data_IF_026344084721
#
_entry.id   IF_026344084721
#
_cell.length_a   1.000
_cell.length_b   1.000
_cell.length_c   1.000
_cell.angle_alpha   90.00
_cell.angle_beta   90.00
_cell.angle_gamma   90.00
#
_symmetry.space_group_name_H-M   'P 1'
#
loop_
_entity.id
_entity.type
_entity.pdbx_description
1 polymer ?
#
# COMPACT_ATOMS: atom_id res chain seq x y z
N UNK A 1 5.25 11.38 -28.95
CA UNK A 1 6.24 10.88 -28.80
C UNK A 1 5.86 9.47 -27.62
N UNK A 2 6.41 7.98 -27.48
CA UNK A 2 5.20 6.65 -27.25
C UNK A 2 5.60 6.67 -24.97
N UNK A 3 6.78 7.14 -25.27
CA UNK A 3 7.21 7.70 -23.50
C UNK A 3 6.28 8.65 -23.05
N UNK A 4 5.72 9.63 -23.53
CA UNK A 4 4.66 10.69 -22.86
C UNK A 4 3.43 10.92 -23.24
N UNK A 5 2.93 9.47 -23.83
CA UNK A 5 1.78 9.59 -24.44
C UNK A 5 1.17 9.32 -23.64
N UNK A 6 -0.52 9.82 -24.06
CA UNK A 6 -1.98 9.65 -23.18
C UNK A 6 -2.51 7.81 -22.77
N UNK A 7 -1.71 7.40 -24.30
CA UNK A 7 -2.32 6.07 -23.69
C UNK A 7 -0.81 5.13 -22.68
N UNK A 8 0.40 5.72 -23.17
CA UNK A 8 0.91 4.83 -21.66
C UNK A 8 0.56 5.63 -19.91
N UNK A 9 0.04 6.75 -20.29
CA UNK A 9 -0.82 6.68 -19.08
C UNK A 9 -1.89 5.81 -18.81
N UNK A 10 -2.83 5.59 -19.49
CA UNK A 10 -3.74 4.67 -19.23
C UNK A 10 -3.50 3.38 -18.86
N UNK A 11 -2.06 2.69 -19.73
CA UNK A 11 -1.73 1.48 -19.48
C UNK A 11 -0.92 1.40 -18.36
N UNK A 12 -0.57 2.30 -17.40
CA UNK A 12 0.37 2.21 -16.29
C UNK A 12 -0.95 2.23 -15.06
N UNK A 13 -1.54 3.05 -15.57
CA UNK A 13 -2.93 2.86 -14.13
C UNK A 13 -3.68 1.93 -14.39
N UNK A 14 -4.21 0.92 -15.72
CA UNK A 14 -4.87 -0.19 -15.62
C UNK A 14 -3.65 -1.10 -15.09
N UNK A 15 -2.46 -0.95 -15.38
CA UNK A 15 -1.54 -2.08 -14.43
C UNK A 15 -1.53 -2.31 -13.01
N UNK A 16 -1.82 -0.79 -12.50
CA UNK A 16 -2.14 -0.69 -11.43
C UNK A 16 -3.60 -1.37 -10.43
N UNK A 17 -4.82 -1.22 -11.76
CA UNK A 17 -5.98 -1.64 -11.06
C UNK A 17 -5.67 -3.33 -11.13
N UNK A 18 -5.24 -3.80 -12.50
CA UNK A 18 -5.64 -5.48 -12.49
C UNK A 18 -4.34 -5.68 -11.31
N UNK A 19 -3.82 -5.79 -10.81
CA UNK A 19 -2.47 -5.63 -9.96
C UNK A 19 -3.64 -5.83 -7.98
N UNK A 20 -4.16 -4.55 -8.52
CA UNK A 20 -5.10 -4.55 -7.03
C UNK A 20 -6.11 -4.98 -6.98
N UNK A 21 -6.77 -5.45 -8.01
CA UNK A 21 -8.00 -6.16 -7.85
C UNK A 21 -7.72 -7.32 -8.23
N UNK A 22 -6.95 -7.50 -8.99
CA UNK A 22 -6.76 -9.55 -9.22
C UNK A 22 -5.46 -10.68 -8.43
N UNK A 23 -4.99 -9.56 -7.90
CA UNK A 23 -3.32 -9.83 -7.28
C UNK A 23 -2.37 -10.29 -8.82
N UNK A 24 -2.64 -9.64 -9.39
CA UNK A 24 -1.71 -9.68 -10.45
C UNK A 24 -0.23 -9.24 -10.07
N UNK A 25 0.54 -9.87 -11.11
CA UNK A 25 2.21 -9.42 -10.81
C UNK A 25 2.57 -8.64 -12.19
N UNK A 26 2.11 -8.09 -13.26
CA UNK A 26 2.21 -7.23 -14.45
C UNK A 26 2.97 -5.70 -14.06
N UNK A 27 4.01 -5.25 -14.72
CA UNK A 27 4.63 -4.06 -14.61
C UNK A 27 4.58 -3.19 -15.78
N UNK A 28 4.86 -1.76 -15.76
CA UNK A 28 5.55 -1.08 -16.90
C UNK A 28 6.27 -1.37 -17.55
N UNK A 29 7.39 -1.90 -16.71
CA UNK A 29 8.72 -2.34 -17.47
C UNK A 29 8.38 -3.31 -18.12
N UNK A 30 8.14 -4.43 -17.45
CA UNK A 30 7.40 -5.74 -17.70
C UNK A 30 7.03 -5.67 -19.18
N UNK A 31 5.77 -5.28 -18.92
CA UNK A 31 5.15 -4.90 -20.03
C UNK A 31 5.73 -3.86 -21.56
N UNK A 32 6.65 -2.90 -20.80
CA UNK A 32 7.76 -2.51 -22.15
C UNK A 32 8.35 -2.80 -22.69
N UNK A 33 9.19 -3.79 -22.23
CA UNK A 33 10.19 -4.55 -21.87
C UNK A 33 9.94 -5.89 -22.67
N UNK A 34 8.72 -6.10 -23.15
CA UNK A 34 7.64 -7.22 -24.01
C UNK A 34 7.57 -6.49 -25.35
N UNK A 35 7.25 -5.12 -25.14
CA UNK A 35 6.57 -4.82 -26.23
C UNK A 35 6.97 -3.97 -27.22
N UNK A 36 8.29 -3.42 -26.70
CA UNK A 36 9.50 -3.51 -27.37
C UNK A 36 10.58 -4.20 -28.00
N UNK A 37 10.12 -5.80 -27.76
CA UNK A 37 10.69 -6.27 -28.65
C UNK A 37 12.36 -7.16 -27.71
N UNK A 38 12.40 -7.04 -26.13
CA UNK A 38 13.37 -7.55 -25.65
C UNK A 38 14.12 -6.31 -24.50
N UNK A 39 14.90 -6.76 -23.42
CA UNK A 39 15.43 -6.13 -22.73
C UNK A 39 16.70 -5.00 -23.33
N UNK A 40 17.17 -5.51 -24.68
CA UNK A 40 18.00 -4.43 -25.32
C UNK A 40 17.66 -3.54 -26.05
N UNK A 41 16.34 -3.86 -26.62
CA UNK A 41 15.58 -2.87 -27.12
C UNK A 41 15.49 -1.95 -26.39
N UNK A 42 14.64 -1.94 -25.69
CA UNK A 42 13.84 -1.30 -24.36
C UNK A 42 15.31 -0.07 -23.90
N UNK A 43 16.55 -1.06 -23.50
CA UNK A 43 17.50 0.12 -22.83
C UNK A 43 18.15 1.01 -24.35
N UNK A 44 17.95 0.86 -25.60
CA UNK A 44 18.48 1.96 -26.50
C UNK A 44 17.09 2.49 -26.59
N UNK A 45 15.96 2.51 -26.59
CA UNK A 45 14.80 3.54 -26.43
C UNK A 45 15.22 4.18 -25.40
N UNK A 46 15.65 3.77 -24.13
CA UNK A 46 15.38 5.11 -22.99
C UNK A 46 16.83 5.20 -23.27
N UNK A 47 17.69 5.29 -23.54
CA UNK A 47 19.19 5.65 -23.94
C UNK A 47 19.09 6.84 -24.91
N UNK A 48 18.11 6.88 -25.90
CA UNK A 48 18.13 7.89 -26.75
C UNK A 48 16.43 9.00 -26.37
N UNK A 49 15.85 8.32 -25.51
CA UNK A 49 14.80 9.25 -24.61
C UNK A 49 15.01 10.34 -23.67
N UNK A 50 16.09 9.73 -22.98
CA UNK A 50 16.41 10.98 -21.88
C UNK A 50 17.64 12.13 -22.34
N UNK A 51 17.28 12.06 -24.02
CA UNK A 51 17.95 13.39 -24.26
C UNK A 51 16.92 14.61 -25.16
N UNK A 52 15.99 14.05 -24.94
CA UNK A 52 14.19 14.67 -25.33
C UNK A 52 13.78 15.29 -24.18
N UNK A 53 13.32 16.67 -24.37
CA UNK A 53 13.37 17.05 -23.14
C UNK A 53 11.83 16.74 -22.97
N UNK A 54 11.24 16.36 -23.43
CA UNK A 54 9.41 15.50 -23.27
C UNK A 54 9.40 14.21 -22.73
N UNK A 55 10.79 13.11 -23.02
CA UNK A 55 10.60 11.68 -22.75
C UNK A 55 11.48 12.12 -21.54
N UNK A 56 12.39 12.89 -21.56
CA UNK A 56 13.35 12.46 -20.76
C UNK A 56 13.18 11.86 -19.05
N UNK A 57 12.22 13.09 -18.52
CA UNK A 57 12.28 12.47 -16.92
C UNK A 57 11.12 11.15 -16.67
N UNK A 58 10.32 10.52 -17.48
CA UNK A 58 9.66 8.97 -17.83
C UNK A 58 11.34 8.36 -18.01
N UNK A 59 12.31 8.59 -19.34
CA UNK A 59 12.96 7.74 -19.75
C UNK A 59 14.22 7.46 -18.34
N UNK A 60 14.41 8.35 -17.46
CA UNK A 60 15.60 8.06 -16.46
C UNK A 60 14.62 7.67 -15.42
N UNK A 61 13.35 7.71 -15.21
CA UNK A 61 12.48 6.58 -14.07
C UNK A 61 12.84 5.67 -14.38
N UNK A 62 12.57 4.68 -15.78
CA UNK A 62 12.62 3.64 -16.28
C UNK A 62 14.46 3.27 -16.21
N UNK A 63 14.81 3.35 -16.56
CA UNK A 63 16.42 3.26 -16.11
C UNK A 63 16.68 3.31 -15.42
N UNK A 64 16.32 4.11 -14.19
CA UNK A 64 16.60 3.93 -12.42
C UNK A 64 16.45 2.54 -12.37
N UNK A 65 14.95 2.49 -12.30
CA UNK A 65 14.36 0.90 -12.07
C UNK A 65 14.97 0.11 -12.32
N UNK A 66 15.24 -0.28 -13.76
CA UNK A 66 16.04 -1.21 -14.44
C UNK A 66 17.30 -1.26 -13.96
N UNK A 67 17.79 -0.13 -13.52
CA UNK A 67 19.32 -0.57 -12.81
C UNK A 67 19.32 -0.71 -11.42
N UNK A 68 18.21 -0.16 -10.16
CA UNK A 68 18.06 -1.09 -9.59
C UNK A 68 17.63 -2.37 -9.51
N UNK A 69 17.29 -2.86 -10.37
CA UNK A 69 16.92 -4.49 -10.52
C UNK A 69 18.15 -5.28 -11.22
N UNK A 70 18.73 -4.34 -11.52
CA UNK A 70 20.51 -5.31 -12.06
C UNK A 70 20.62 -5.36 -10.98
N UNK A 71 20.99 -4.58 -10.21
CA UNK A 71 22.09 -4.28 -8.91
C UNK A 71 21.56 -5.56 -7.64
N UNK A 72 19.88 -5.76 -7.50
CA UNK A 72 19.21 -6.19 -7.15
C UNK A 72 19.04 -5.50 -5.76
N UNK A 73 18.90 -4.60 -5.87
CA UNK A 73 18.43 -3.36 -4.30
C UNK A 73 17.53 -4.01 -3.59
N UNK A 74 18.26 -4.24 -2.23
CA UNK A 74 16.14 -4.52 -0.90
C UNK A 74 15.57 -3.66 -1.36
N UNK A 75 14.11 -3.53 -1.46
CA UNK A 75 13.24 -3.13 -1.44
C UNK A 75 13.28 -1.75 -0.38
N UNK A 76 13.77 -1.83 0.80
CA UNK A 76 13.56 -0.69 1.76
C UNK A 76 14.81 0.00 1.56
N UNK A 77 15.74 -0.25 0.42
CA UNK A 77 16.75 0.59 -0.05
C UNK A 77 16.19 1.50 -0.85
N UNK A 78 15.37 0.67 -2.31
CA UNK A 78 14.43 1.45 -3.19
C UNK A 78 13.54 2.50 -2.32
N UNK A 79 12.84 1.83 -1.63
CA UNK A 79 11.66 2.97 -0.53
C UNK A 79 12.55 4.34 0.16
N UNK A 80 13.70 3.87 0.00
CA UNK A 80 14.39 5.27 0.52
C UNK A 80 14.95 5.73 -0.79
N UNK A 81 15.64 5.52 -1.84
CA UNK A 81 15.83 5.97 -2.87
C UNK A 81 14.81 6.79 -3.63
N UNK A 82 13.38 6.10 -3.16
CA UNK A 82 12.05 7.11 -3.33
C UNK A 82 11.54 7.92 -2.57
N UNK A 83 12.22 8.65 -1.98
CA UNK A 83 12.27 9.49 -0.44
C UNK A 83 10.58 9.30 0.00
N UNK A 84 10.55 7.72 0.36
CA UNK A 84 9.41 7.55 0.92
C UNK A 84 9.55 6.89 1.93
N UNK A 85 11.08 7.07 2.75
CA UNK A 85 10.78 6.99 4.29
C UNK A 85 11.28 7.86 5.36
N UNK A 86 10.61 8.82 4.72
CA UNK A 86 10.32 9.85 6.22
C UNK A 86 8.64 10.05 6.90
N UNK A 87 8.10 9.92 5.72
CA UNK A 87 6.46 9.92 6.88
C UNK A 87 5.72 9.28 5.87
N UNK A 88 4.71 8.23 6.46
CA UNK A 88 4.13 7.35 6.24
C UNK A 88 3.18 8.00 5.91
N UNK A 89 2.34 8.57 6.42
CA UNK A 89 0.85 9.40 5.50
C UNK A 89 1.31 10.03 4.41
N UNK A 90 2.85 10.49 3.85
CA UNK A 90 3.10 11.43 2.80
C UNK A 90 3.48 10.39 1.53
N UNK A 91 3.91 8.75 2.15
CA UNK A 91 4.85 8.18 1.21
C UNK A 91 3.44 7.24 0.64
N UNK A 92 2.45 7.08 1.64
CA UNK A 92 1.12 6.33 0.90
C UNK A 92 0.50 8.07 0.08
N UNK A 93 0.27 8.44 0.14
CA UNK A 93 0.02 9.48 -1.00
C UNK A 93 0.57 10.07 -2.15
N UNK A 94 2.12 9.59 -2.15
CA UNK A 94 2.79 9.52 -2.69
C UNK A 94 2.73 9.08 -4.87
N UNK A 95 2.80 9.34 -5.35
CA UNK A 95 2.80 8.59 -7.01
C UNK A 95 4.27 8.09 -6.76
N UNK A 96 4.98 8.09 -6.04
CA UNK A 96 6.32 6.73 -6.02
C UNK A 96 6.15 5.75 -5.04
N UNK A 97 4.73 5.65 -4.32
CA UNK A 97 4.34 4.29 -4.31
C UNK A 97 4.14 3.31 -4.86
N UNK A 98 3.95 3.85 -5.95
CA UNK A 98 3.17 3.01 -7.21
C UNK A 98 5.32 2.18 -7.47
N UNK A 99 5.56 2.61 -7.90
CA UNK A 99 7.25 2.90 -8.11
C UNK A 99 7.81 1.61 -7.48
N UNK A 100 7.65 2.20 -5.89
CA UNK A 100 8.01 0.98 -4.85
C UNK A 100 7.15 -0.38 -5.04
N UNK A 101 5.99 -0.30 -5.46
CA UNK A 101 5.28 -1.59 -5.69
C UNK A 101 5.62 -2.59 -7.12
N UNK A 102 5.63 -1.95 -8.01
CA UNK A 102 6.19 -2.08 -9.33
C UNK A 102 7.66 -2.76 -9.06
N UNK A 103 8.18 -2.05 -8.45
CA UNK A 103 9.77 -2.87 -8.42
C UNK A 103 10.16 -4.24 -7.20
N UNK A 104 9.01 -4.10 -6.33
CA UNK A 104 8.64 -5.34 -5.08
C UNK A 104 8.22 -6.42 -6.07
N UNK A 105 7.35 -6.21 -7.12
CA UNK A 105 6.82 -7.55 -7.99
C UNK A 105 7.91 -7.83 -8.84
N UNK A 106 8.94 -6.72 -9.14
CA UNK A 106 9.68 -7.55 -10.42
C UNK A 106 10.87 -8.24 -9.60
N UNK A 107 10.98 -7.73 -8.22
CA UNK A 107 12.05 -8.23 -7.49
C UNK A 107 11.59 -9.33 -6.86
N UNK A 108 10.44 -9.91 -6.81
CA UNK A 108 9.82 -10.91 -6.18
C UNK A 108 9.88 -12.06 -7.36
N UNK A 109 9.78 -11.89 -8.16
CA UNK A 109 9.61 -12.46 -9.64
C UNK A 109 11.13 -13.12 -9.87
N UNK A 110 12.19 -12.43 -9.61
CA UNK A 110 13.69 -13.23 -9.66
C UNK A 110 14.17 -13.61 -8.25
N UNK A 111 13.37 -13.19 -7.08
CA UNK A 111 13.81 -13.73 -5.94
C UNK A 111 13.06 -14.81 -5.09
N UNK A 112 12.68 -15.72 -5.93
CA UNK A 112 11.36 -16.64 -5.10
C UNK A 112 11.42 -17.01 -4.12
N UNK A 113 13.05 -16.82 -3.38
CA UNK A 113 12.23 -17.54 -1.67
C UNK A 113 12.54 -16.13 -0.72
N UNK A 114 12.72 -15.31 -1.34
CA UNK A 114 12.70 -13.75 -0.67
C UNK A 114 12.19 -12.98 -0.68
N UNK A 115 10.69 -13.49 -0.62
CA UNK A 115 9.57 -12.48 -1.54
C UNK A 115 9.29 -11.30 -0.21
N UNK A 116 9.28 -10.03 -0.85
CA UNK A 116 8.93 -8.71 -0.19
C UNK A 116 7.02 -8.66 -0.50
N UNK A 117 6.59 -7.73 0.56
CA UNK A 117 5.45 -7.16 0.43
C UNK A 117 5.55 -5.50 0.49
N UNK A 118 4.88 -5.07 0.19
CA UNK A 118 4.48 -3.43 0.10
C UNK A 118 4.27 -3.12 1.62
N UNK A 119 3.13 -3.44 1.98
CA UNK A 119 2.87 -3.95 3.50
C UNK A 119 4.33 -4.21 4.39
N UNK A 120 4.71 -5.00 4.26
CA UNK A 120 5.55 -5.25 4.89
C UNK A 120 6.92 -4.49 4.97
N UNK A 121 7.15 -3.95 3.38
CA UNK A 121 7.83 -3.09 3.43
C UNK A 121 8.27 -1.87 4.75
N UNK A 122 6.40 -1.20 4.30
CA UNK A 122 6.06 0.04 4.91
C UNK A 122 6.41 -0.38 6.60
N UNK A 123 5.94 -1.56 7.02
CA UNK A 123 5.78 -2.18 8.11
C UNK A 123 7.07 -1.95 9.03
N UNK A 124 7.96 -2.41 8.03
CA UNK A 124 9.12 -2.85 8.77
C UNK A 124 10.11 -1.72 9.18
N UNK A 125 9.81 -0.23 8.28
CA UNK A 125 10.21 0.91 8.43
C UNK A 125 9.27 1.88 9.27
N UNK A 126 8.02 1.23 9.35
CA UNK A 126 7.20 2.75 10.44
C UNK A 126 6.44 1.89 11.31
N UNK A 127 6.85 0.54 11.96
CA UNK A 127 5.83 -0.13 12.46
C UNK A 127 4.31 0.18 12.34
N UNK A 128 4.00 -1.21 12.21
CA UNK A 128 2.59 -1.78 12.36
C UNK A 128 1.62 -0.88 12.14
N UNK A 129 1.75 -0.49 13.63
CA UNK A 129 0.06 0.64 14.03
C UNK A 129 0.09 1.98 13.12
N UNK A 130 1.74 2.31 12.75
CA UNK A 130 1.47 3.93 11.90
C UNK A 130 1.23 3.87 10.80
N UNK A 131 1.37 2.48 9.96
CA UNK A 131 1.32 1.83 9.23
C UNK A 131 -0.09 1.76 8.60
N UNK A 132 -0.90 1.16 9.79
CA UNK A 132 -2.11 0.62 9.97
C UNK A 132 -3.29 2.28 9.70
N UNK A 133 -2.78 3.07 10.49
CA UNK A 133 -3.78 4.18 10.88
C UNK A 133 -3.50 4.75 9.22
N UNK A 134 -2.30 4.89 8.80
CA UNK A 134 -1.81 5.94 7.70
C UNK A 134 -2.60 5.15 6.28
N UNK A 135 -2.95 3.94 6.32
CA UNK A 135 -3.61 3.08 5.10
C UNK A 135 -5.14 3.55 5.27
N UNK A 136 -5.43 3.52 6.25
CA UNK A 136 -6.61 4.08 6.85
C UNK A 136 -7.43 5.45 6.44
N UNK A 137 -6.34 6.61 6.52
CA UNK A 137 -6.38 7.50 6.25
C UNK A 137 -6.12 8.04 4.71
N UNK A 138 -5.63 7.03 3.85
CA UNK A 138 -5.21 7.34 2.42
C UNK A 138 -6.21 6.50 2.02
N UNK A 139 -7.43 5.53 2.30
CA UNK A 139 -8.09 4.94 1.10
C UNK A 139 -8.98 6.19 0.84
N UNK A 140 -8.97 6.03 -0.67
CA UNK A 140 -9.72 6.93 -1.48
C UNK A 140 -10.68 6.23 -2.46
N UNK A 141 -11.52 6.97 -3.06
CA UNK A 141 -11.98 6.09 -4.42
C UNK A 141 -10.70 5.41 -5.59
N UNK A 142 -9.97 6.93 -5.19
CA UNK A 142 -8.63 6.62 -6.81
C UNK A 142 -7.42 6.35 -6.34
N UNK A 143 -7.54 5.85 -5.00
CA UNK A 143 -6.17 5.17 -4.82
C UNK A 143 -6.29 3.54 -4.34
N UNK A 144 -6.12 3.22 -5.60
CA UNK A 144 -6.21 1.35 -5.71
C UNK A 144 -5.20 0.67 -4.73
N UNK A 145 -3.93 1.06 -4.82
CA UNK A 145 -2.89 0.69 -3.88
C UNK A 145 -3.16 0.77 -2.38
N UNK A 146 -3.42 1.97 -1.38
CA UNK A 146 -4.18 1.64 -0.53
C UNK A 146 -5.49 0.82 -0.07
N UNK A 147 -6.61 0.75 -1.38
CA UNK A 147 -7.25 -0.05 -1.04
C UNK A 147 -6.89 -1.61 -1.02
N UNK A 148 -5.75 -1.88 -1.83
CA UNK A 148 -5.32 -3.59 -1.46
C UNK A 148 -4.70 -3.02 -0.08
N UNK A 149 -3.51 -2.86 -0.21
CA UNK A 149 -3.55 -2.68 1.37
C UNK A 149 -4.41 -2.95 2.73
N UNK A 150 -5.56 -2.01 2.77
CA UNK A 150 -6.23 -1.97 3.58
C UNK A 150 -6.85 -3.74 3.78
N UNK A 151 -6.89 -3.74 2.53
CA UNK A 151 -7.92 -5.68 2.52
C UNK A 151 -6.52 -6.68 2.84
N UNK A 152 -5.25 -6.13 2.63
CA UNK A 152 -4.38 -7.31 2.88
C UNK A 152 -3.66 -7.19 4.59
N UNK A 153 -3.91 -5.93 5.35
CA UNK A 153 -4.16 -5.90 6.59
C UNK A 153 -5.21 -6.50 7.54
N UNK A 154 -6.39 -5.90 6.81
CA UNK A 154 -7.80 -6.76 7.53
C UNK A 154 -7.83 -8.54 7.41
N UNK A 155 -6.89 -8.32 6.43
CA UNK A 155 -6.73 -10.72 6.45
C UNK A 155 -5.50 -10.84 7.39
N UNK A 156 -4.82 -9.77 7.25
CA UNK A 156 -3.20 -9.67 8.18
C UNK A 156 -3.50 -9.77 9.67
N UNK A 157 -4.74 -9.30 10.09
CA UNK A 157 -4.77 -9.46 11.41
C UNK A 157 -6.09 -10.68 11.74
N UNK A 158 -6.94 -10.83 10.89
CA UNK A 158 -7.26 -12.15 10.93
C UNK A 158 -6.48 -13.55 10.88
N UNK A 159 -5.24 -13.68 9.93
CA UNK A 159 -4.62 -14.64 10.34
C UNK A 159 -3.34 -14.40 12.02
N UNK A 160 -3.30 -13.10 12.29
CA UNK A 160 -2.61 -13.07 13.75
C UNK A 160 -3.63 -13.49 14.45
N UNK A 161 -4.57 -13.64 14.45
CA UNK A 161 -6.03 -13.85 15.48
C UNK A 161 -6.00 -12.85 16.14
N UNK A 162 -6.06 -11.55 15.32
CA UNK A 162 -6.19 -10.48 16.71
C UNK A 162 -7.71 -10.26 16.76
N UNK A 163 -7.78 -10.24 17.98
CA UNK A 163 -9.67 -9.68 18.64
C UNK A 163 -9.61 -8.21 18.34
N UNK A 164 -11.19 -7.93 18.18
CA UNK A 164 -11.78 -6.75 17.86
C UNK A 164 -11.34 -5.82 18.56
N UNK A 165 -10.92 -5.81 19.95
CA UNK A 165 -10.23 -4.97 20.96
C UNK A 165 -8.45 -4.48 20.30
N UNK A 166 -8.32 -5.45 20.53
CA UNK A 166 -6.62 -5.64 19.13
C UNK A 166 -6.62 -4.61 18.61
N UNK A 167 -7.36 -5.00 17.48
CA UNK A 167 -7.89 -4.14 16.01
C UNK A 167 -8.19 -2.89 16.52
N UNK A 168 -8.95 -2.32 17.24
CA UNK A 168 -9.44 -1.14 17.65
C UNK A 168 -8.40 -0.39 18.85
N UNK A 169 -7.41 -0.83 18.99
CA UNK A 169 -6.53 -0.27 19.92
C UNK A 169 -5.52 0.54 18.70
N UNK A 170 -5.03 -0.33 18.03
CA UNK A 170 -4.15 -0.56 16.37
C UNK A 170 -4.38 0.82 15.69
N UNK A 171 -5.85 1.06 15.73
CA UNK A 171 -6.50 2.17 15.24
C UNK A 171 -6.54 3.54 16.01
N UNK A 172 -6.23 3.45 17.42
CA UNK A 172 -6.30 4.28 18.11
C UNK A 172 -6.65 5.85 17.74
N UNK A 173 -8.53 4.89 18.21
CA UNK A 173 -9.47 5.81 18.09
C UNK A 173 -9.30 7.56 19.28
N UNK A 174 -8.77 7.16 20.16
CA UNK A 174 -7.84 8.11 21.49
C UNK A 174 -7.77 9.12 20.62
N UNK A 175 -6.42 9.15 19.54
CA UNK A 175 -5.24 10.17 19.60
C UNK A 175 -6.10 10.71 18.24
N UNK A 176 -6.95 10.35 17.61
CA UNK A 176 -7.85 10.60 16.08
C UNK A 176 -8.69 11.92 16.54
N UNK A 177 -8.15 13.24 16.93
CA UNK A 177 -8.96 14.28 17.16
C UNK A 177 -9.51 15.05 16.69
N UNK A 178 -10.34 14.21 15.46
CA UNK A 178 -10.85 14.78 13.91
C UNK A 178 -11.65 13.76 13.57
N UNK A 179 -13.24 14.25 13.09
CA UNK A 179 -14.23 13.48 13.22
C UNK A 179 -14.55 12.79 12.23
N UNK A 180 -13.44 13.33 11.41
CA UNK A 180 -13.36 12.53 9.78
C UNK A 180 -12.67 11.34 9.99
N UNK A 181 -11.84 11.60 10.66
CA UNK A 181 -10.53 10.25 10.78
C UNK A 181 -10.97 9.04 11.74
N UNK A 182 -12.03 9.62 12.90
CA UNK A 182 -13.06 9.01 13.04
C UNK A 182 -13.72 8.14 12.72
N UNK A 183 -14.46 8.60 11.46
CA UNK A 183 -15.78 7.86 10.55
C UNK A 183 -14.61 6.86 9.75
N UNK A 184 -13.52 6.84 9.05
CA UNK A 184 -12.79 5.95 8.82
C UNK A 184 -11.82 4.99 9.46
N UNK A 185 -12.28 5.19 10.91
CA UNK A 185 -11.10 3.71 11.57
C UNK A 185 -12.88 3.54 12.01
N UNK A 186 -13.60 3.64 12.21
CA UNK A 186 -15.03 2.94 12.60
C UNK A 186 -15.37 2.34 11.53
N UNK A 187 -15.45 2.45 10.53
CA UNK A 187 -15.89 1.78 8.95
C UNK A 187 -14.40 0.69 8.71
N UNK A 188 -13.25 0.89 9.30
CA UNK A 188 -12.16 -0.07 9.27
C UNK A 188 -12.69 -1.03 9.95
N UNK A 189 -12.70 -0.68 11.11
CA UNK A 189 -13.26 -1.50 12.31
C UNK A 189 -14.69 -2.39 12.25
N UNK A 190 -15.81 -1.69 11.28
CA UNK A 190 -16.92 -2.83 10.89
C UNK A 190 -16.25 -3.60 9.84
N UNK A 191 -15.79 -3.30 9.15
CA UNK A 191 -15.33 -3.94 8.16
C UNK A 191 -14.55 -5.59 8.74
N UNK A 192 -13.54 -5.01 9.79
CA UNK A 192 -12.61 -6.45 10.46
C UNK A 192 -13.94 -7.42 11.38
N UNK A 193 -14.78 -6.65 12.10
CA UNK A 193 -15.70 -6.99 12.47
C UNK A 193 -16.30 -8.27 11.59
N UNK A 194 -17.11 -7.48 10.47
CA UNK A 194 -17.91 -8.27 9.56
C UNK A 194 -16.55 -9.63 8.96
N UNK A 195 -15.61 -9.94 8.64
CA UNK A 195 -14.47 -10.51 8.32
C UNK A 195 -14.40 -11.69 9.42
N UNK A 196 -14.12 -10.94 10.33
CA UNK A 196 -13.98 -11.78 12.23
C UNK A 196 -15.40 -12.84 12.18
N UNK A 197 -16.10 -12.54 12.17
CA UNK A 197 -17.46 -13.32 12.52
C UNK A 197 -17.84 -14.22 11.49
N UNK A 198 -17.90 -13.67 10.21
CA UNK A 198 -17.69 -14.93 8.69
C UNK A 198 -16.81 -15.87 9.03
N UNK A 199 -15.47 -15.67 9.63
CA UNK A 199 -14.75 -17.05 9.64
C UNK A 199 -14.53 -17.62 11.00
N UNK A 200 -14.98 -16.91 11.83
CA UNK A 200 -14.76 -17.34 13.44
C UNK A 200 -16.53 -18.09 14.20
N UNK A 201 -17.45 -18.29 13.04
CA UNK A 201 -18.74 -17.99 13.24
C UNK A 201 -19.03 -17.51 14.70
N UNK A 202 -18.34 -16.25 15.48
CA UNK A 202 -18.61 -15.40 16.31
C UNK A 202 -19.71 -14.24 15.95
N UNK A 203 -20.26 -13.71 17.00
CA UNK A 203 -21.51 -12.59 16.53
C UNK A 203 -20.85 -12.11 17.33
N UNK A 204 -20.01 -11.02 16.99
CA UNK A 204 -19.15 -9.29 18.00
C UNK A 204 -20.24 -8.78 17.16
N UNK A 205 -20.78 -7.91 17.76
CA UNK A 205 -21.14 -6.51 17.04
C UNK A 205 -20.33 -5.16 17.36
N UNK A 206 -20.38 -4.68 16.52
CA UNK A 206 -19.53 -3.22 17.17
C UNK A 206 -20.61 -2.53 17.99
N UNK A 207 -21.42 -2.66 18.69
CA UNK A 207 -22.13 -1.99 19.70
C UNK A 207 -21.79 -2.59 20.66
N UNK A 208 -21.05 -4.18 21.00
CA UNK A 208 -21.00 -4.91 21.87
C UNK A 208 -18.87 -4.30 22.51
N UNK A 209 -19.00 -4.52 21.21
CA UNK A 209 -17.26 -3.86 21.22
C UNK A 209 -17.37 -2.37 21.63
N UNK A 210 -18.15 -1.90 21.33
CA UNK A 210 -18.04 0.13 21.80
C UNK A 210 -18.42 -0.03 23.09
N UNK A 211 -19.40 -0.85 23.32
CA UNK A 211 -20.16 -0.33 24.81
C UNK A 211 -19.19 -1.07 25.58
N UNK A 212 -18.61 -2.21 25.45
CA UNK A 212 -17.12 -2.73 26.45
C UNK A 212 -16.35 -1.90 26.67
N UNK A 213 -15.97 -1.09 25.39
CA UNK A 213 -15.27 0.14 25.16
C UNK A 213 -15.08 1.47 25.68
N UNK A 214 -16.56 1.62 26.18
CA UNK A 214 -17.30 3.10 26.73
C UNK A 214 -16.97 2.70 28.11
N UNK A 215 -17.55 1.75 28.57
CA UNK A 215 -17.77 1.39 29.62
C UNK A 215 -15.79 1.20 30.35
N UNK A 216 -15.03 0.24 29.71
CA UNK A 216 -13.85 0.46 29.72
C UNK A 216 -12.97 2.02 30.12
N UNK A 217 -13.92 3.27 29.08
CA UNK A 217 -13.03 4.37 29.31
C UNK A 217 -13.63 5.08 30.59
N UNK A 218 -15.20 5.11 30.74
CA UNK A 218 -15.55 5.70 31.87
C UNK A 218 -14.82 5.08 33.04
N UNK A 219 -14.56 3.97 33.22
CA UNK A 219 -14.07 3.58 34.66
C UNK A 219 -12.54 4.06 34.15
N UNK A 220 -11.90 4.19 33.43
CA UNK A 220 -10.51 4.53 33.05
C UNK A 220 -10.30 6.21 33.75
N UNK A 221 -11.87 6.90 33.32
CA UNK A 221 -11.26 8.35 33.59
C UNK A 221 -12.76 8.64 34.55
N UNK A 222 -12.94 7.82 35.50
CA UNK A 222 -14.08 8.58 36.71
C UNK A 222 -14.83 8.83 35.86
N UNK A 223 -15.19 8.80 35.05
CA UNK A 223 -16.73 9.48 34.42
C UNK A 223 -18.21 8.97 35.17
N UNK A 224 -19.25 9.29 35.69
CA UNK A 224 -20.31 8.38 35.91
C UNK A 224 -20.94 7.86 34.94
N UNK A 225 -21.47 6.80 34.98
CA UNK A 225 -22.41 5.75 34.11
C UNK A 225 -23.67 6.62 34.33
N UNK A 226 -23.59 7.30 32.46
CA UNK A 226 -25.41 7.57 32.47
C UNK A 226 -26.40 6.35 32.12
#
# INVERSE_FOLDING_TARGET
MALTSRKLKVLDDYIVRINSEKNGQETLLKTLTKGFGGEDNLRRILDGAQYNAFTHAKAVELKKLKQWQGENLDPASVMKLLNLDNDVGKALKSTELRRLDEYIINFNLKNGNNQATLLGTLSKKYGDSDVAKAIVSAVKDDNMIAKRLQNQQLEGWLKKDMSVDQVFNVLDFKSAGIGAVISRNVDTLDKYVMLYNRKTSADETLVASCVFILFSLSLSLNLPFL
#
